data_IF_430744431121
#
_entry.id   IF_430744431121
#
_cell.length_a   1.000
_cell.length_b   1.000
_cell.length_c   1.000
_cell.angle_alpha   90.00
_cell.angle_beta   90.00
_cell.angle_gamma   90.00
#
_symmetry.space_group_name_H-M   'P 1'
#
loop_
_entity.id
_entity.type
_entity.pdbx_description
1 polymer ?
#
# COMPACT_ATOMS: atom_id res chain seq x y z
N UNK A 1 0.59 -36.40 3.75
CA UNK A 1 0.88 -37.08 3.20
C UNK A 1 1.83 -36.84 2.11
N UNK A 2 2.93 -37.44 2.06
CA UNK A 2 4.56 -36.59 1.81
C UNK A 2 4.04 -36.93 0.01
N UNK A 3 3.64 -36.21 -0.84
CA UNK A 3 3.55 -36.94 -2.38
C UNK A 3 4.87 -36.57 -3.26
N UNK A 4 5.94 -37.63 -3.41
CA UNK A 4 6.97 -37.92 -3.87
C UNK A 4 6.91 -38.02 -5.16
N UNK A 5 7.28 -36.11 -6.16
CA UNK A 5 7.27 -36.38 -7.30
C UNK A 5 8.00 -37.19 -8.18
N UNK A 6 8.33 -37.87 -8.48
CA UNK A 6 9.21 -39.06 -8.84
C UNK A 6 9.73 -38.97 -11.00
N UNK A 7 8.65 -37.96 -11.17
CA UNK A 7 8.99 -37.62 -12.42
C UNK A 7 10.08 -36.42 -12.60
N UNK A 8 10.19 -35.35 -11.91
CA UNK A 8 11.22 -34.26 -12.17
C UNK A 8 12.92 -34.73 -11.90
N UNK A 9 12.77 -36.32 -11.19
CA UNK A 9 14.28 -36.99 -10.50
C UNK A 9 14.95 -37.54 -11.72
N UNK A 10 15.11 -37.22 -12.96
CA UNK A 10 14.85 -38.63 -14.25
C UNK A 10 15.43 -37.20 -15.43
N UNK A 11 15.54 -36.16 -14.99
CA UNK A 11 16.01 -34.97 -16.30
C UNK A 11 16.77 -34.25 -16.71
N UNK A 12 17.41 -33.96 -14.95
CA UNK A 12 18.44 -32.46 -14.92
C UNK A 12 19.38 -33.04 -14.32
N UNK A 13 21.35 -32.47 -14.68
CA UNK A 13 22.02 -32.60 -14.68
C UNK A 13 22.22 -32.69 -12.89
N UNK A 14 21.21 -32.50 -11.85
CA UNK A 14 20.66 -32.36 -10.53
C UNK A 14 20.65 -33.47 -9.85
N UNK A 15 21.15 -34.63 -10.54
CA UNK A 15 20.74 -36.02 -9.93
C UNK A 15 21.68 -36.58 -8.97
N UNK A 16 23.04 -36.10 -8.87
CA UNK A 16 24.78 -35.85 -7.88
C UNK A 16 24.24 -34.95 -7.20
N UNK A 17 23.41 -33.94 -7.68
CA UNK A 17 23.54 -32.96 -6.57
C UNK A 17 22.33 -33.40 -5.43
N UNK A 18 21.25 -34.09 -5.78
CA UNK A 18 20.13 -34.59 -4.83
C UNK A 18 20.69 -35.83 -4.31
N UNK A 19 21.29 -36.61 -4.76
CA UNK A 19 22.23 -37.85 -4.23
C UNK A 19 23.19 -37.46 -3.06
N UNK A 20 23.58 -35.99 -3.04
CA UNK A 20 24.72 -35.31 -1.96
C UNK A 20 23.41 -34.56 -0.95
N UNK A 21 22.51 -34.00 -1.38
CA UNK A 21 21.50 -33.22 -0.45
C UNK A 21 20.68 -34.64 0.59
N UNK A 22 20.45 -35.63 -0.01
CA UNK A 22 20.21 -36.97 0.44
C UNK A 22 21.02 -38.14 1.55
N UNK A 23 22.52 -37.96 1.29
CA UNK A 23 23.47 -38.33 1.61
C UNK A 23 23.86 -37.17 2.65
N UNK A 24 23.42 -36.03 2.76
CA UNK A 24 23.94 -35.08 3.80
C UNK A 24 22.28 -35.25 4.84
N UNK A 25 21.54 -35.25 4.57
CA UNK A 25 20.19 -35.52 4.98
C UNK A 25 20.24 -36.90 6.56
N UNK A 26 21.18 -37.65 5.49
CA UNK A 26 20.90 -38.69 6.33
C UNK A 26 22.52 -38.88 7.00
N UNK A 27 23.58 -38.36 6.99
CA UNK A 27 24.61 -37.47 7.83
C UNK A 27 23.98 -36.34 9.06
N UNK A 28 23.12 -35.65 8.38
CA UNK A 28 22.47 -35.23 9.83
C UNK A 28 21.23 -35.34 10.61
N UNK A 29 20.95 -36.29 10.29
CA UNK A 29 20.35 -37.35 10.68
C UNK A 29 21.44 -38.01 11.90
N UNK A 30 21.69 -38.27 11.70
CA UNK A 30 22.69 -39.23 12.33
C UNK A 30 23.93 -38.46 13.50
N UNK A 31 24.14 -37.40 12.96
CA UNK A 31 24.93 -36.49 13.76
C UNK A 31 23.33 -35.56 14.87
N UNK A 32 22.56 -35.11 14.18
CA UNK A 32 21.42 -34.93 15.44
C UNK A 32 21.08 -35.96 16.44
N UNK A 33 20.77 -37.51 16.06
CA UNK A 33 20.42 -38.69 17.01
C UNK A 33 22.13 -38.67 17.82
N UNK A 34 23.19 -38.22 17.51
CA UNK A 34 24.59 -38.67 18.32
C UNK A 34 24.16 -37.48 19.54
N UNK A 35 24.03 -36.57 19.09
CA UNK A 35 23.47 -35.16 20.13
C UNK A 35 22.54 -35.19 21.51
N UNK A 36 21.49 -35.96 20.52
CA UNK A 36 20.35 -36.42 21.43
C UNK A 36 20.85 -37.05 22.46
N UNK A 37 21.49 -38.38 21.89
CA UNK A 37 21.87 -39.34 22.96
C UNK A 37 23.25 -38.68 23.72
N UNK A 38 23.71 -38.07 23.42
CA UNK A 38 24.90 -37.60 24.01
C UNK A 38 24.48 -36.68 25.09
N UNK A 39 23.26 -35.75 25.02
CA UNK A 39 22.60 -34.79 25.77
C UNK A 39 22.17 -35.38 27.08
N UNK A 40 21.47 -37.28 26.59
CA UNK A 40 20.75 -37.68 27.59
C UNK A 40 21.75 -38.70 28.50
N UNK A 41 22.83 -38.86 27.57
CA UNK A 41 24.10 -39.63 28.54
C UNK A 41 24.71 -38.33 29.32
N UNK A 42 24.51 -37.39 29.11
CA UNK A 42 24.92 -36.40 30.25
C UNK A 42 24.35 -36.21 31.78
N UNK A 43 23.29 -37.00 31.80
CA UNK A 43 22.93 -36.69 32.85
C UNK A 43 23.33 -37.94 34.09
N UNK A 44 23.68 -37.57 34.58
CA UNK A 44 24.70 -38.38 35.89
C UNK A 44 23.66 -39.87 36.31
N UNK A 45 22.30 -39.49 36.12
CA UNK A 45 21.13 -40.73 36.56
C UNK A 45 21.36 -41.93 35.75
N UNK A 46 21.37 -41.27 34.56
CA UNK A 46 21.39 -41.90 33.40
C UNK A 46 22.71 -42.75 33.18
N UNK A 47 23.81 -42.34 33.51
CA UNK A 47 25.21 -43.23 33.24
C UNK A 47 25.20 -44.24 34.47
N UNK A 48 24.27 -43.66 36.18
CA UNK A 48 24.52 -45.19 37.04
C UNK A 48 23.24 -45.86 36.73
N UNK A 49 22.68 -45.00 36.12
CA UNK A 49 21.71 -46.88 35.50
C UNK A 49 21.75 -47.34 34.28
N UNK A 50 22.32 -47.33 33.49
CA UNK A 50 23.38 -47.74 32.28
C UNK A 50 24.79 -48.59 33.08
N UNK A 51 25.22 -47.97 33.83
CA UNK A 51 26.40 -48.48 34.69
C UNK A 51 25.79 -50.36 35.47
N UNK A 52 24.81 -49.86 36.36
CA UNK A 52 24.05 -50.96 36.73
C UNK A 52 23.05 -51.74 36.16
N UNK A 53 23.08 -51.52 35.30
CA UNK A 53 21.41 -52.68 34.53
C UNK A 53 22.72 -52.98 32.97
N UNK A 54 23.30 -51.97 32.26
CA UNK A 54 23.88 -52.35 31.27
C UNK A 54 25.43 -51.86 30.88
N UNK A 55 26.23 -52.46 31.89
CA UNK A 55 27.53 -51.98 31.71
C UNK A 55 28.50 -52.11 30.76
N UNK A 56 28.27 -53.07 29.79
CA UNK A 56 29.36 -53.42 28.65
C UNK A 56 28.50 -52.06 27.46
N UNK A 57 27.61 -51.78 28.01
CA UNK A 57 27.20 -50.51 26.44
C UNK A 57 27.40 -49.22 27.51
N UNK A 58 27.62 -49.03 28.65
CA UNK A 58 27.99 -47.80 29.27
C UNK A 58 29.70 -48.19 29.24
N UNK A 59 30.42 -49.02 29.09
CA UNK A 59 32.16 -48.88 28.81
C UNK A 59 31.98 -49.05 27.83
N UNK A 60 31.34 -48.98 26.48
CA UNK A 60 31.79 -49.13 25.28
C UNK A 60 31.32 -47.57 25.17
N UNK A 61 30.57 -46.83 25.28
CA UNK A 61 30.26 -45.20 24.75
C UNK A 61 30.94 -44.26 26.20
N UNK A 62 31.35 -44.67 27.04
CA UNK A 62 31.98 -43.39 27.98
C UNK A 62 32.82 -43.01 27.33
N UNK A 63 34.54 -43.35 26.36
CA UNK A 63 35.19 -43.21 25.94
C UNK A 63 35.16 -42.28 24.63
N UNK A 64 33.71 -42.37 23.73
CA UNK A 64 33.02 -41.69 23.03
C UNK A 64 32.44 -40.48 23.23
N UNK A 65 31.80 -40.43 24.30
CA UNK A 65 31.11 -39.19 25.23
C UNK A 65 32.29 -38.31 25.69
N UNK A 66 33.70 -38.85 26.15
CA UNK A 66 34.71 -38.26 26.28
C UNK A 66 35.02 -37.46 25.17
N UNK A 67 35.37 -38.17 23.97
CA UNK A 67 36.05 -37.71 22.87
C UNK A 67 34.57 -37.07 22.16
N UNK A 68 33.14 -36.52 22.40
CA UNK A 68 32.16 -36.29 21.36
C UNK A 68 32.27 -34.80 20.69
N UNK A 69 33.37 -34.04 20.95
CA UNK A 69 33.69 -33.18 20.43
C UNK A 69 34.58 -33.53 19.23
N UNK A 70 35.52 -34.80 19.17
CA UNK A 70 36.06 -34.87 17.64
C UNK A 70 35.22 -35.80 16.85
N UNK A 71 34.59 -36.48 17.67
CA UNK A 71 33.33 -37.22 16.35
C UNK A 71 32.50 -35.81 16.17
N UNK A 72 31.80 -34.93 17.18
CA UNK A 72 31.41 -33.76 15.75
C UNK A 72 32.05 -33.39 15.04
N UNK A 73 33.26 -33.25 14.91
CA UNK A 73 34.59 -31.94 14.53
C UNK A 73 34.49 -32.70 12.81
N UNK A 74 34.25 -34.66 13.10
CA UNK A 74 34.15 -35.01 11.70
C UNK A 74 32.78 -34.81 11.13
N UNK A 75 31.65 -34.71 11.41
CA UNK A 75 30.26 -34.01 10.88
C UNK A 75 30.48 -32.61 10.19
N UNK A 76 30.83 -31.72 11.04
CA UNK A 76 31.53 -30.44 10.38
C UNK A 76 32.22 -30.27 9.51
N UNK A 77 33.46 -30.96 9.89
CA UNK A 77 34.00 -30.95 8.79
C UNK A 77 33.79 -31.37 7.54
N UNK A 78 32.80 -32.60 7.26
CA UNK A 78 31.98 -33.10 5.90
C UNK A 78 30.90 -32.48 5.84
N UNK A 79 30.20 -31.25 6.75
CA UNK A 79 29.27 -30.27 6.56
C UNK A 79 29.52 -28.82 5.39
N UNK A 80 30.70 -28.84 6.00
CA UNK A 80 32.00 -27.83 5.83
C UNK A 80 32.70 -27.81 4.27
N UNK A 81 32.72 -29.30 4.20
CA UNK A 81 33.61 -29.33 3.00
C UNK A 81 32.49 -29.41 1.49
N UNK A 82 31.17 -29.86 2.15
CA UNK A 82 30.11 -30.05 0.91
C UNK A 82 30.13 -28.45 0.30
N UNK A 83 29.48 -27.60 1.69
CA UNK A 83 29.54 -25.82 1.81
C UNK A 83 30.50 -25.37 0.63
N UNK A 84 31.74 -25.89 1.07
CA UNK A 84 32.98 -25.34 -0.13
C UNK A 84 33.10 -25.55 -1.72
N UNK A 85 32.61 -27.52 -1.21
CA UNK A 85 32.35 -27.45 -2.55
C UNK A 85 30.99 -26.95 -3.48
N UNK A 86 30.10 -26.82 -3.20
CA UNK A 86 28.76 -25.74 -3.64
C UNK A 86 29.63 -24.54 -3.96
N UNK A 87 30.14 -23.52 -3.13
CA UNK A 87 30.72 -22.30 -3.19
C UNK A 87 31.46 -22.74 -4.31
N UNK A 88 32.37 -22.89 -4.14
CA UNK A 88 33.23 -23.54 -6.30
C UNK A 88 32.09 -23.84 -6.90
N UNK A 89 31.25 -24.21 -7.30
CA UNK A 89 30.80 -24.81 -8.11
C UNK A 89 29.67 -23.83 -8.58
N UNK A 90 29.31 -23.10 -7.55
CA UNK A 90 28.48 -22.00 -7.77
C UNK A 90 29.17 -20.77 -8.71
N UNK A 91 30.94 -20.45 -8.34
CA UNK A 91 31.36 -19.62 -8.53
C UNK A 91 31.81 -20.09 -10.25
N UNK A 92 31.96 -21.17 -10.65
CA UNK A 92 32.61 -21.89 -11.77
C UNK A 92 31.15 -21.63 -12.74
N UNK A 93 29.81 -22.20 -12.14
CA UNK A 93 28.38 -22.31 -12.88
C UNK A 93 28.00 -20.51 -13.26
N UNK A 94 28.81 -19.32 -12.57
CA UNK A 94 28.17 -18.42 -12.81
C UNK A 94 26.42 -18.22 -12.34
N UNK A 95 26.32 -18.98 -11.37
CA UNK A 95 24.95 -18.90 -10.22
C UNK A 95 24.49 -17.48 -9.95
N UNK A 96 25.40 -16.91 -9.34
CA UNK A 96 25.37 -15.50 -8.79
C UNK A 96 26.55 -14.60 -9.37
N UNK A 97 26.05 -13.37 -9.16
CA UNK A 97 26.66 -12.17 -10.22
C UNK A 97 28.02 -11.90 -9.25
N UNK A 98 28.38 -12.53 -8.43
CA UNK A 98 29.60 -12.18 -7.35
C UNK A 98 29.79 -13.47 -6.48
N UNK A 99 30.71 -13.96 -6.57
CA UNK A 99 31.28 -15.02 -5.63
C UNK A 99 30.68 -15.16 -4.19
N UNK A 100 31.02 -13.98 -3.45
CA UNK A 100 30.80 -13.72 -2.15
C UNK A 100 29.04 -13.94 -1.92
N UNK A 101 28.17 -13.90 -3.05
CA UNK A 101 26.92 -13.79 -2.57
C UNK A 101 26.07 -15.03 -2.49
N UNK A 102 27.17 -16.52 -2.32
CA UNK A 102 26.69 -17.67 -2.15
C UNK A 102 26.93 -17.91 -0.84
N UNK A 103 27.93 -17.17 0.19
CA UNK A 103 28.56 -17.54 1.60
C UNK A 103 27.03 -16.49 2.43
N UNK A 104 26.81 -15.44 1.93
CA UNK A 104 25.79 -14.58 2.34
C UNK A 104 24.65 -15.19 1.95
N UNK A 105 24.02 -15.90 1.31
CA UNK A 105 22.35 -15.92 1.16
C UNK A 105 22.62 -17.34 1.84
N UNK A 106 23.88 -18.10 1.67
CA UNK A 106 23.50 -19.69 3.04
C UNK A 106 24.44 -19.55 3.98
N UNK A 107 23.97 -18.09 4.74
CA UNK A 107 24.53 -17.71 6.12
C UNK A 107 24.32 -19.06 7.14
N UNK A 108 23.06 -19.63 7.13
CA UNK A 108 22.58 -20.22 7.96
C UNK A 108 23.10 -21.98 7.97
N UNK A 109 23.83 -22.24 6.57
CA UNK A 109 24.88 -23.64 6.75
C UNK A 109 26.32 -23.41 7.22
N UNK A 110 26.68 -22.40 7.06
CA UNK A 110 27.87 -21.68 7.95
C UNK A 110 27.70 -21.88 8.97
N UNK A 111 26.58 -20.66 10.00
CA UNK A 111 26.66 -21.11 11.26
C UNK A 111 26.29 -22.24 11.88
N UNK A 112 25.39 -22.95 11.12
CA UNK A 112 25.23 -23.97 11.34
C UNK A 112 26.17 -25.25 11.78
N UNK A 113 27.41 -24.92 11.52
CA UNK A 113 28.68 -25.45 11.52
C UNK A 113 29.58 -25.14 12.62
N UNK A 114 29.09 -24.24 13.54
CA UNK A 114 29.87 -23.91 14.40
C UNK A 114 30.24 -24.78 15.70
N UNK A 115 30.77 -25.50 16.15
CA UNK A 115 31.65 -26.56 17.00
C UNK A 115 31.05 -26.01 18.53
N UNK A 116 30.61 -25.00 18.75
CA UNK A 116 30.71 -24.13 20.55
C UNK A 116 29.25 -25.01 20.90
N UNK A 117 29.81 -25.65 22.42
CA UNK A 117 29.44 -26.43 23.27
C UNK A 117 27.41 -26.02 23.43
N UNK A 118 27.74 -24.59 23.81
CA UNK A 118 26.24 -23.79 24.08
C UNK A 118 25.49 -23.53 22.77
N UNK A 119 26.22 -23.31 21.59
CA UNK A 119 25.48 -23.38 20.40
C UNK A 119 25.19 -24.64 19.73
N UNK A 120 25.18 -25.70 20.44
CA UNK A 120 24.49 -26.90 19.53
C UNK A 120 23.59 -26.82 19.03
N UNK A 121 22.24 -25.93 19.54
CA UNK A 121 20.94 -25.67 19.06
C UNK A 121 21.08 -25.02 17.80
N UNK A 122 22.60 -24.35 17.13
CA UNK A 122 22.27 -23.93 16.10
C UNK A 122 22.43 -25.09 15.08
N UNK A 123 22.35 -26.29 15.36
CA UNK A 123 22.48 -27.53 14.46
C UNK A 123 20.85 -27.48 13.31
N UNK A 124 20.18 -27.05 14.22
CA UNK A 124 18.71 -27.28 13.51
C UNK A 124 18.25 -26.25 12.00
N UNK A 125 19.51 -25.55 12.32
CA UNK A 125 19.35 -24.20 11.33
C UNK A 125 20.00 -24.67 9.93
N UNK A 126 20.56 -26.49 9.77
CA UNK A 126 20.85 -27.19 8.99
C UNK A 126 20.29 -28.09 8.72
N UNK A 127 18.80 -28.14 9.87
CA UNK A 127 17.68 -29.07 9.41
C UNK A 127 16.65 -28.31 8.30
N UNK A 128 16.39 -26.93 8.88
CA UNK A 128 15.87 -25.97 7.72
C UNK A 128 15.80 -26.30 6.52
N UNK A 129 17.70 -25.13 6.13
CA UNK A 129 18.06 -25.44 5.15
C UNK A 129 18.12 -26.53 4.44
N UNK A 130 18.41 -27.94 5.02
CA UNK A 130 18.33 -28.72 4.25
C UNK A 130 16.53 -29.11 3.28
N UNK A 131 15.83 -28.75 4.53
CA UNK A 131 14.17 -29.08 4.18
C UNK A 131 14.42 -27.79 3.19
N UNK A 132 14.63 -27.06 3.23
CA UNK A 132 14.43 -25.31 2.38
C UNK A 132 14.47 -25.79 1.25
N UNK A 133 16.14 -26.66 0.82
CA UNK A 133 16.26 -27.07 -0.84
C UNK A 133 15.50 -28.02 -1.12
N UNK A 134 15.48 -28.81 -0.17
CA UNK A 134 14.62 -30.23 -0.44
C UNK A 134 13.26 -29.46 -1.22
N UNK A 135 12.70 -28.76 -0.88
CA UNK A 135 11.62 -27.64 -1.16
C UNK A 135 11.53 -27.19 -2.51
N UNK A 136 12.78 -26.39 -2.25
CA UNK A 136 12.99 -26.00 -4.11
C UNK A 136 13.36 -26.64 -4.94
N UNK A 137 13.78 -28.26 -4.72
CA UNK A 137 13.89 -29.36 -5.83
C UNK A 137 12.26 -29.67 -5.84
N UNK A 138 11.35 -29.00 -5.50
CA UNK A 138 9.83 -29.61 -5.76
C UNK A 138 9.89 -31.69 -5.52
N UNK A 139 10.55 -31.60 -4.41
CA UNK A 139 10.41 -32.93 -3.92
C UNK A 139 9.69 -33.51 -2.54
N UNK A 140 9.46 -32.43 -1.81
CA UNK A 140 8.55 -32.19 -0.78
C UNK A 140 7.98 -30.59 -0.68
N UNK A 141 6.46 -31.04 -0.95
CA UNK A 141 5.81 -29.99 -0.85
C UNK A 141 4.97 -29.94 0.63
N UNK A 142 6.15 -28.97 1.07
CA UNK A 142 6.03 -28.68 2.63
C UNK A 142 5.08 -27.49 2.79
N UNK A 143 4.45 -26.47 1.47
CA UNK A 143 3.34 -25.88 1.64
C UNK A 143 1.90 -26.28 2.01
N UNK A 144 1.90 -27.71 1.91
CA UNK A 144 0.77 -27.74 2.98
C UNK A 144 0.39 -28.42 4.06
N UNK A 145 1.77 -28.17 4.92
CA UNK A 145 2.11 -28.81 5.79
C UNK A 145 1.35 -27.79 7.17
N UNK A 146 0.47 -27.84 7.79
CA UNK A 146 0.09 -27.17 9.18
C UNK A 146 0.93 -26.03 9.74
N UNK A 147 2.30 -26.66 10.09
CA UNK A 147 3.50 -25.83 10.54
C UNK A 147 3.56 -24.28 9.84
N UNK A 148 3.87 -24.82 8.13
CA UNK A 148 4.33 -23.96 7.37
C UNK A 148 2.71 -22.76 6.79
N UNK A 149 1.77 -23.24 7.12
CA UNK A 149 0.92 -22.60 6.95
C UNK A 149 0.86 -21.55 8.24
N UNK A 150 0.77 -22.16 8.88
CA UNK A 150 0.73 -21.15 10.56
C UNK A 150 2.03 -19.76 10.62
N UNK A 151 3.18 -20.52 10.08
CA UNK A 151 4.04 -19.60 9.90
C UNK A 151 4.05 -18.91 9.25
N UNK A 152 3.62 -18.87 7.66
CA UNK A 152 3.28 -17.76 6.86
C UNK A 152 1.94 -16.65 6.92
N UNK A 153 1.46 -17.23 7.67
CA UNK A 153 0.15 -16.95 8.28
C UNK A 153 0.75 -15.36 9.01
N UNK A 154 1.27 -15.92 10.27
CA UNK A 154 1.62 -14.91 10.89
C UNK A 154 3.15 -13.84 10.29
N UNK A 155 3.66 -14.18 9.59
CA UNK A 155 4.55 -13.82 8.74
C UNK A 155 4.21 -12.56 7.67
N UNK A 156 2.69 -13.15 7.09
CA UNK A 156 2.45 -12.31 6.16
C UNK A 156 1.40 -11.33 7.15
N UNK A 157 1.11 -11.36 8.44
CA UNK A 157 0.29 -10.44 9.02
C UNK A 157 1.44 -9.85 9.45
N UNK A 158 2.66 -9.73 10.09
CA UNK A 158 3.54 -9.18 10.76
C UNK A 158 4.04 -8.34 9.47
N UNK A 159 4.24 -8.85 8.23
CA UNK A 159 4.67 -8.03 7.18
C UNK A 159 3.73 -6.60 6.91
N UNK A 160 2.20 -7.10 7.06
CA UNK A 160 1.65 -6.21 6.74
C UNK A 160 1.15 -4.99 7.78
N UNK A 161 1.69 -5.52 9.35
CA UNK A 161 1.80 -4.58 9.97
C UNK A 161 2.76 -4.06 10.57
N UNK A 162 3.94 -4.23 9.51
CA UNK A 162 5.27 -3.44 9.20
C UNK A 162 4.94 -2.34 8.04
N UNK A 163 4.13 -3.02 7.16
CA UNK A 163 4.33 -2.39 5.83
C UNK A 163 2.84 -1.32 6.53
N UNK A 164 1.71 -1.38 7.01
CA UNK A 164 1.01 -0.27 7.71
C UNK A 164 1.49 0.61 8.54
N UNK A 165 2.22 0.52 9.22
CA UNK A 165 3.42 1.18 9.87
C UNK A 165 4.24 2.27 9.21
N UNK A 166 4.70 1.72 8.40
CA UNK A 166 5.59 2.50 7.29
C UNK A 166 5.08 3.68 6.57
N UNK A 167 3.95 3.13 6.27
CA UNK A 167 3.06 3.80 5.04
C UNK A 167 2.13 5.01 6.29
N UNK A 168 1.73 4.36 7.35
CA UNK A 168 1.55 5.85 8.27
C UNK A 168 2.45 6.63 8.63
N UNK A 169 3.74 6.32 8.80
CA UNK A 169 4.83 7.23 9.23
C UNK A 169 5.33 8.07 8.15
N UNK A 170 5.36 7.60 6.63
CA UNK A 170 5.17 8.38 5.58
C UNK A 170 4.20 9.22 5.65
N UNK A 171 2.60 9.02 5.85
CA UNK A 171 1.75 10.17 5.61
C UNK A 171 1.94 10.65 6.56
N UNK A 172 2.42 10.56 7.89
CA UNK A 172 2.48 11.38 8.87
C UNK A 172 3.78 12.47 8.27
N UNK A 173 4.54 12.01 8.08
CA UNK A 173 5.50 12.89 7.50
C UNK A 173 5.03 13.77 6.64
N UNK A 174 4.33 13.41 5.42
CA UNK A 174 3.99 14.11 4.46
C UNK A 174 2.84 15.48 5.04
N UNK A 175 2.26 14.66 6.03
CA UNK A 175 1.20 15.88 7.07
C UNK A 175 1.94 17.29 7.45
N UNK A 176 3.21 16.74 7.73
CA UNK A 176 4.33 17.56 8.64
C UNK A 176 4.74 18.68 7.32
N UNK A 177 4.98 18.10 6.40
CA UNK A 177 5.81 18.81 5.18
C UNK A 177 4.07 19.94 4.84
N UNK A 178 3.25 19.36 4.85
CA UNK A 178 2.19 20.45 4.35
C UNK A 178 1.42 21.24 4.80
N UNK A 179 1.89 20.72 6.45
CA UNK A 179 1.75 21.91 7.25
C UNK A 179 3.03 23.14 7.28
N UNK A 180 3.77 22.71 7.11
CA UNK A 180 4.82 23.76 6.52
C UNK A 180 4.42 25.08 5.21
N UNK A 181 3.72 24.59 4.88
CA UNK A 181 2.54 25.23 3.92
C UNK A 181 3.20 25.81 2.72
N UNK A 182 4.24 26.87 2.95
CA UNK A 182 4.57 27.44 1.66
C UNK A 182 5.15 26.90 0.42
N UNK A 183 5.68 25.63 0.62
CA UNK A 183 6.93 25.22 -0.91
C UNK A 183 5.31 24.50 -1.54
N UNK A 184 4.23 23.65 -0.92
CA UNK A 184 3.94 22.60 -1.32
C UNK A 184 2.40 24.20 -2.22
N UNK A 185 1.56 24.45 -1.52
CA UNK A 185 0.47 25.54 -1.78
C UNK A 185 1.20 26.10 -3.55
N UNK A 186 2.24 26.44 -3.15
CA UNK A 186 3.21 27.22 -4.63
C UNK A 186 3.01 26.39 -5.49
N UNK A 187 3.81 25.04 -6.01
CA UNK A 187 3.56 23.61 -6.04
C UNK A 187 2.58 23.56 -6.94
N UNK A 188 1.79 23.43 -5.92
CA UNK A 188 -0.02 23.19 -6.61
C UNK A 188 -0.65 23.95 -7.02
N UNK A 189 -0.26 25.35 -6.71
CA UNK A 189 -0.83 26.25 -8.33
C UNK A 189 -0.12 26.54 -9.59
N UNK A 190 0.90 26.65 -9.29
CA UNK A 190 2.02 26.65 -10.35
C UNK A 190 2.42 25.29 -11.04
N UNK A 191 2.66 24.24 -10.49
CA UNK A 191 2.63 23.29 -11.36
C UNK A 191 1.62 22.06 -11.74
N UNK A 192 0.43 22.26 -11.05
CA UNK A 192 -1.12 21.90 -10.99
C UNK A 192 -2.46 22.26 -11.81
N UNK A 193 -2.54 23.36 -11.34
CA UNK A 193 -3.70 24.39 -11.20
C UNK A 193 -3.58 25.53 -12.79
N UNK A 194 -2.20 26.24 -12.38
CA UNK A 194 -2.18 26.40 -13.88
C UNK A 194 -1.96 26.11 -15.42
N UNK A 195 -1.21 24.83 -14.89
CA UNK A 195 -1.20 23.86 -16.53
C UNK A 195 -2.69 23.84 -16.91
N UNK A 196 -3.47 23.54 -15.84
CA UNK A 196 -5.05 22.85 -16.14
C UNK A 196 -5.89 23.75 -16.28
N UNK A 197 -5.64 25.33 -16.28
CA UNK A 197 -6.81 26.15 -16.47
C UNK A 197 -8.04 25.69 -17.39
N UNK A 198 -7.85 25.71 -18.63
CA UNK A 198 -8.31 25.57 -19.76
C UNK A 198 -9.07 24.27 -19.23
N UNK A 199 -8.64 23.02 -19.03
CA UNK A 199 -9.86 22.13 -18.55
C UNK A 199 -10.15 21.95 -17.58
N UNK A 200 -10.19 22.83 -16.66
CA UNK A 200 -10.87 23.34 -15.38
C UNK A 200 -12.19 24.22 -16.12
N UNK A 201 -12.04 25.07 -16.97
CA UNK A 201 -12.87 26.12 -17.39
C UNK A 201 -13.69 24.86 -18.51
N UNK A 202 -13.20 24.49 -19.68
CA UNK A 202 -13.95 23.27 -20.02
C UNK A 202 -14.97 21.99 -19.03
N UNK A 203 -14.21 21.79 -18.10
CA UNK A 203 -15.11 21.20 -17.20
C UNK A 203 -16.20 21.76 -16.43
N UNK A 204 -15.97 23.49 -15.99
CA UNK A 204 -16.98 23.46 -15.07
C UNK A 204 -17.94 24.29 -15.84
N UNK A 205 -17.57 24.91 -17.38
CA UNK A 205 -18.67 24.94 -18.80
C UNK A 205 -19.74 23.78 -18.57
N UNK A 206 -19.08 22.65 -18.99
CA UNK A 206 -20.36 21.36 -18.99
C UNK A 206 -20.88 21.47 -17.54
N UNK A 207 -20.19 21.70 -16.80
CA UNK A 207 -20.87 21.15 -15.39
C UNK A 207 -22.33 23.06 -15.39
N UNK A 208 -21.62 23.54 -15.28
CA UNK A 208 -22.59 24.76 -14.93
C UNK A 208 -23.90 24.58 -16.23
N UNK A 209 -23.66 24.53 -17.72
CA UNK A 209 -24.66 23.73 -18.59
C UNK A 209 -25.36 22.93 -18.09
N UNK A 210 -25.12 21.12 -18.03
CA UNK A 210 -25.78 20.18 -16.99
C UNK A 210 -26.40 21.06 -15.86
N UNK A 211 -26.31 21.71 -15.16
CA UNK A 211 -27.03 22.37 -13.81
C UNK A 211 -28.06 23.30 -14.49
N UNK A 212 -27.52 24.15 -14.98
CA UNK A 212 -28.53 24.92 -16.22
C UNK A 212 -29.97 24.06 -17.21
N UNK A 213 -29.38 23.33 -17.20
CA UNK A 213 -30.39 22.17 -18.18
C UNK A 213 -31.17 21.60 -17.50
N UNK A 214 -31.13 20.87 -16.30
CA UNK A 214 -31.72 20.13 -14.99
C UNK A 214 -32.19 21.34 -13.95
N UNK A 215 -31.57 22.00 -13.68
CA UNK A 215 -32.42 22.62 -12.98
C UNK A 215 -33.20 23.96 -13.31
N UNK A 216 -32.87 24.28 -14.73
CA UNK A 216 -33.77 25.68 -14.88
C UNK A 216 -34.76 25.50 -16.01
N UNK A 217 -34.45 24.31 -17.27
CA UNK A 217 -35.26 24.15 -18.03
C UNK A 217 -36.89 23.45 -17.72
N UNK A 218 -37.11 22.85 -16.59
CA UNK A 218 -38.67 22.24 -15.63
C UNK A 218 -38.74 23.65 -14.76
N UNK A 219 -38.18 24.40 -14.46
CA UNK A 219 -38.87 25.63 -13.52
C UNK A 219 -39.04 26.46 -14.34
N UNK A 220 -38.77 26.79 -15.40
CA UNK A 220 -38.82 28.11 -16.31
C UNK A 220 -39.99 29.04 -15.79
N UNK A 221 -41.41 28.27 -15.66
CA UNK A 221 -42.60 28.82 -15.43
C UNK A 221 -42.43 29.74 -14.03
N UNK A 222 -41.60 29.17 -12.88
CA UNK A 222 -41.43 29.36 -11.77
C UNK A 222 -40.92 30.32 -11.66
N UNK A 223 -39.53 30.52 -12.40
CA UNK A 223 -38.93 31.90 -12.47
C UNK A 223 -39.37 32.68 -13.38
N UNK A 224 -40.11 33.00 -14.09
CA UNK A 224 -40.89 33.69 -15.10
C UNK A 224 -41.60 34.39 -13.69
N UNK A 225 -42.42 33.66 -13.68
CA UNK A 225 -43.76 34.56 -12.00
C UNK A 225 -42.75 35.22 -11.52
N UNK A 226 -41.67 34.57 -10.40
CA UNK A 226 -41.01 34.96 -9.61
C UNK A 226 -40.06 36.23 -9.70
N UNK A 227 -39.79 36.58 -11.57
CA UNK A 227 -39.28 37.88 -11.92
C UNK A 227 -40.35 38.68 -12.18
N UNK A 228 -41.17 38.37 -12.81
CA UNK A 228 -42.50 39.61 -13.07
C UNK A 228 -42.88 40.37 -11.80
N UNK A 229 -43.00 38.78 -10.56
CA UNK A 229 -43.48 39.70 -9.28
C UNK A 229 -42.57 40.51 -8.70
N UNK A 230 -41.34 40.47 -9.02
CA UNK A 230 -40.66 41.30 -8.40
C UNK A 230 -40.20 42.57 -8.98
N UNK A 231 -40.32 42.60 -10.29
CA UNK A 231 -40.41 44.10 -11.15
C UNK A 231 -41.65 44.55 -11.21
N UNK A 232 -42.57 44.24 -11.20
CA UNK A 232 -43.82 44.63 -10.37
C UNK A 232 -43.79 45.57 -8.89
N UNK A 233 -43.09 45.20 -8.33
CA UNK A 233 -42.99 45.28 -6.81
C UNK A 233 -42.35 46.88 -7.18
N UNK A 234 -41.01 46.15 -7.98
CA UNK A 234 -40.20 47.36 -7.74
C UNK A 234 -40.49 48.69 -8.22
N UNK A 235 -41.53 48.47 -9.70
CA UNK A 235 -41.68 49.33 -11.03
C UNK A 235 -42.94 50.13 -9.45
N UNK A 236 -43.64 49.46 -8.37
CA UNK A 236 -44.79 49.90 -7.56
C UNK A 236 -44.03 51.03 -6.48
N UNK A 237 -42.79 50.66 -6.44
CA UNK A 237 -41.93 51.66 -5.34
C UNK A 237 -41.40 52.88 -6.03
N UNK A 238 -41.47 52.51 -7.28
CA UNK A 238 -41.09 53.87 -8.12
C UNK A 238 -41.66 55.17 -8.01
N UNK A 239 -41.15 56.44 -7.74
CA UNK A 239 -42.28 57.73 -7.36
C UNK A 239 -42.54 58.05 -8.68
N UNK A 240 -41.27 58.12 -9.80
CA UNK A 240 -41.89 58.72 -10.91
C UNK A 240 -42.80 58.37 -11.83
N UNK A 241 -43.13 56.69 -11.65
CA UNK A 241 -44.41 55.75 -12.52
C UNK A 241 -45.36 55.88 -11.46
N UNK A 242 -45.23 55.98 -10.25
CA UNK A 242 -46.27 56.21 -9.40
C UNK A 242 -47.20 57.69 -9.60
N UNK A 243 -46.45 58.63 -10.43
CA UNK A 243 -46.91 60.03 -10.68
C UNK A 243 -47.79 59.90 -11.29
N UNK A 244 -47.24 58.67 -12.24
CA UNK A 244 -47.98 58.60 -14.12
C UNK A 244 -49.45 58.82 -13.75
N UNK A 245 -50.44 57.25 -12.44
CA UNK A 245 -51.92 57.58 -11.91
C UNK A 245 -52.37 58.82 -12.05
N UNK A 246 -51.66 60.39 -11.45
CA UNK A 246 -52.25 61.47 -11.34
C UNK A 246 -52.39 62.58 -13.47
N UNK A 247 -52.18 61.76 -13.88
CA UNK A 247 -52.28 61.75 -15.25
C UNK A 247 -53.99 61.50 -15.58
N UNK A 248 -54.57 62.31 -15.90
CA UNK A 248 -56.44 61.89 -16.29
C UNK A 248 -56.60 61.32 -17.65
N UNK A 249 -57.41 60.60 -17.76
CA UNK A 249 -58.07 59.51 -18.60
C UNK A 249 -57.09 58.33 -19.17
N UNK A 250 -55.54 58.59 -18.88
CA UNK A 250 -54.56 58.04 -19.68
C UNK A 250 -53.42 57.49 -18.61
N UNK A 251 -53.66 57.91 -17.34
CA UNK A 251 -52.58 57.64 -16.24
C UNK A 251 -52.04 55.97 -15.48
N UNK A 252 -53.39 55.57 -15.34
CA UNK A 252 -53.33 54.45 -15.03
C UNK A 252 -52.69 53.37 -15.81
N UNK A 253 -53.34 53.20 -17.34
CA UNK A 253 -52.99 52.75 -18.88
C UNK A 253 -51.59 52.75 -19.10
N UNK A 254 -50.75 53.84 -18.60
CA UNK A 254 -49.41 53.89 -19.19
C UNK A 254 -48.62 53.09 -17.98
N UNK A 255 -49.24 53.40 -16.94
CA UNK A 255 -48.28 52.78 -15.83
C UNK A 255 -48.41 51.26 -16.03
N UNK A 256 -49.84 50.42 -16.12
CA UNK A 256 -49.89 48.80 -16.24
C UNK A 256 -49.17 48.47 -17.78
N UNK A 257 -49.13 49.57 -18.69
CA UNK A 257 -47.96 49.06 -19.96
C UNK A 257 -46.71 49.03 -19.53
N UNK A 258 -46.60 50.33 -18.82
CA UNK A 258 -45.02 50.41 -18.93
C UNK A 258 -44.36 49.08 -17.52
N UNK A 259 -45.26 48.75 -16.95
CA UNK A 259 -45.17 47.51 -15.91
C UNK A 259 -44.97 46.34 -16.56
N UNK A 260 -45.89 45.84 -17.45
CA UNK A 260 -45.80 44.30 -18.10
C UNK A 260 -44.78 44.79 -18.94
N UNK A 261 -44.49 45.69 -19.67
CA UNK A 261 -43.62 45.65 -20.87
C UNK A 261 -42.17 45.75 -20.36
N UNK A 262 -42.05 46.06 -18.95
CA UNK A 262 -40.77 46.14 -18.32
C UNK A 262 -40.74 44.71 -17.72
N UNK A 263 -41.39 43.97 -17.00
CA UNK A 263 -41.31 43.00 -16.55
C UNK A 263 -41.48 41.53 -17.82
N UNK A 264 -41.93 41.55 -18.77
CA UNK A 264 -42.14 40.86 -20.18
C UNK A 264 -40.27 41.19 -20.28
N UNK A 265 -39.48 42.44 -20.80
CA UNK A 265 -38.12 42.54 -21.29
C UNK A 265 -37.29 41.68 -19.79
N UNK A 266 -37.50 42.26 -18.60
CA UNK A 266 -36.40 41.61 -17.99
C UNK A 266 -36.62 40.03 -17.90
N UNK A 267 -37.58 39.29 -18.03
CA UNK A 267 -38.26 38.23 -17.78
C UNK A 267 -37.53 37.59 -19.14
N UNK A 268 -37.47 38.04 -20.09
CA UNK A 268 -37.29 37.80 -21.30
C UNK A 268 -35.05 37.64 -21.39
N UNK A 269 -35.05 38.72 -20.53
CA UNK A 269 -33.40 39.00 -20.70
C UNK A 269 -32.81 38.22 -19.92
N UNK A 270 -33.30 37.80 -18.40
CA UNK A 270 -32.88 36.66 -17.55
C UNK A 270 -32.97 35.27 -18.02
N UNK A 271 -33.98 34.56 -19.23
CA UNK A 271 -34.73 33.75 -19.75
C UNK A 271 -33.41 33.22 -20.65
N UNK A 272 -32.98 34.22 -21.65
CA UNK A 272 -31.68 34.36 -22.51
C UNK A 272 -30.70 34.07 -22.17
N UNK A 273 -30.01 34.79 -20.59
CA UNK A 273 -28.82 34.78 -19.94
C UNK A 273 -28.66 33.08 -19.42
N UNK A 274 -29.94 32.52 -18.86
CA UNK A 274 -30.15 31.25 -18.36
C UNK A 274 -30.09 30.30 -19.51
N UNK A 275 -30.07 30.41 -20.99
CA UNK A 275 -30.67 29.59 -22.05
C UNK A 275 -29.01 29.77 -22.23
N UNK A 276 -28.52 30.65 -22.51
CA UNK A 276 -26.95 30.41 -22.72
C UNK A 276 -26.24 29.93 -22.04
N UNK A 277 -26.50 30.13 -20.23
CA UNK A 277 -25.48 29.22 -19.52
C UNK A 277 -25.73 27.81 -19.76
N UNK A 278 -27.53 27.57 -19.99
CA UNK A 278 -27.67 25.85 -20.12
C UNK A 278 -27.11 25.40 -21.84
N UNK A 279 -26.04 26.07 -22.67
CA UNK A 279 -25.32 26.02 -23.88
C UNK A 279 -24.27 25.97 -23.31
N UNK A 280 -23.23 25.54 -24.89
CA UNK A 280 -21.79 25.53 -24.79
C UNK A 280 -21.15 27.00 -25.28
N UNK A 281 -22.39 28.04 -25.28
CA UNK A 281 -21.76 29.49 -25.26
C UNK A 281 -21.49 30.09 -23.87
N UNK A 282 -22.09 29.62 -22.85
CA UNK A 282 -21.06 29.86 -21.46
C UNK A 282 -19.96 29.75 -21.42
N UNK A 283 -18.99 28.67 -22.30
CA UNK A 283 -17.50 28.47 -22.33
C UNK A 283 -16.80 30.11 -21.73
N UNK A 284 -16.89 30.99 -22.77
CA UNK A 284 -16.00 32.48 -22.32
C UNK A 284 -16.52 33.02 -21.25
N UNK A 285 -17.67 32.69 -20.88
CA UNK A 285 -18.09 33.66 -19.85
C UNK A 285 -17.42 32.94 -18.66
N UNK A 286 -17.56 31.45 -18.24
CA UNK A 286 -17.15 30.96 -17.37
C UNK A 286 -15.41 30.80 -17.20
N UNK A 287 -14.61 30.85 -18.83
CA UNK A 287 -13.05 31.01 -18.66
C UNK A 287 -12.90 31.91 -18.26
N UNK A 288 -12.97 33.45 -18.25
CA UNK A 288 -13.37 34.98 -17.47
C UNK A 288 -12.98 34.41 -15.88
N UNK A 289 -14.16 34.07 -15.76
CA UNK A 289 -14.86 33.63 -13.98
C UNK A 289 -13.34 32.71 -13.92
N UNK A 290 -12.78 32.16 -14.43
CA UNK A 290 -11.57 30.98 -13.91
C UNK A 290 -10.62 31.50 -14.02
N UNK A 291 -10.41 32.61 -15.13
CA UNK A 291 -9.03 33.35 -15.19
C UNK A 291 -8.72 34.49 -14.24
N UNK A 292 -9.96 35.17 -13.52
CA UNK A 292 -10.30 35.94 -12.66
C UNK A 292 -9.72 35.02 -11.00
N UNK A 293 -9.99 33.97 -11.29
CA UNK A 293 -9.90 33.37 -9.85
C UNK A 293 -8.77 32.39 -9.88
N UNK A 294 -7.89 32.19 -10.53
CA UNK A 294 -6.34 31.06 -10.94
C UNK A 294 -5.65 32.47 -12.20
N UNK A 295 -5.26 33.28 -11.38
CA UNK A 295 -5.33 34.84 -12.46
C UNK A 295 -3.10 34.10 -13.16
N UNK A 296 -2.80 35.14 -13.69
CA UNK A 296 -1.42 34.82 -14.11
C UNK A 296 0.09 34.79 -13.32
N UNK A 297 0.46 33.91 -13.13
CA UNK A 297 2.03 33.40 -12.28
C UNK A 297 2.31 35.01 -11.81
N UNK A 298 2.14 35.73 -11.32
CA UNK A 298 3.18 36.70 -10.40
C UNK A 298 2.36 38.11 -10.11
N UNK A 299 1.18 37.70 -10.40
CA UNK A 299 0.07 38.54 -10.18
C UNK A 299 -0.90 38.09 -8.32
N UNK A 300 -0.35 39.09 -7.34
CA UNK A 300 -0.43 38.63 -6.07
C UNK A 300 -2.39 38.54 -6.08
N UNK A 301 -2.24 37.03 -5.69
CA UNK A 301 -3.80 36.33 -4.43
C UNK A 301 -3.13 35.50 -3.97
N UNK A 302 -3.30 35.50 -2.81
CA UNK A 302 -3.20 34.17 -2.05
C UNK A 302 -3.47 35.37 -0.31
N UNK A 303 -4.64 35.38 -0.43
CA UNK A 303 -4.85 35.49 1.41
C UNK A 303 -4.50 34.57 2.03
N UNK A 304 -4.29 35.12 3.48
CA UNK A 304 -3.73 33.76 4.55
C UNK A 304 -4.50 32.55 4.95
N UNK A 305 -5.74 32.85 4.31
CA UNK A 305 -6.93 32.60 4.93
C UNK A 305 -7.51 31.38 4.31
N UNK A 306 -7.54 31.67 2.58
CA UNK A 306 -7.48 30.44 1.40
C UNK A 306 -6.67 29.51 1.74
N UNK A 307 -5.24 29.87 1.69
CA UNK A 307 -4.02 29.25 2.21
C UNK A 307 -4.21 28.02 2.84
N UNK A 308 -4.45 28.35 4.34
CA UNK A 308 -4.46 27.98 5.60
C UNK A 308 -6.01 26.25 5.48
N UNK A 309 -6.94 27.06 4.22
CA UNK A 309 -7.77 25.73 3.82
C UNK A 309 -7.77 25.19 3.14
N UNK A 310 -7.11 25.14 2.25
CA UNK A 310 -6.69 24.51 1.07
C UNK A 310 -5.46 23.70 2.05
N UNK A 311 -4.80 23.92 2.57
CA UNK A 311 -3.38 22.90 3.59
C UNK A 311 -4.57 22.52 4.77
N UNK A 312 -5.63 22.75 5.12
CA UNK A 312 -6.30 21.95 6.13
C UNK A 312 -7.32 20.96 5.36
N UNK A 313 -7.69 21.11 4.05
CA UNK A 313 -8.54 20.50 3.31
C UNK A 313 -7.37 19.23 2.83
N UNK A 314 -6.52 19.47 2.38
CA UNK A 314 -5.24 18.36 2.37
C UNK A 314 -5.23 17.60 3.36
N UNK A 315 -4.79 18.14 4.55
CA UNK A 315 -4.59 17.06 5.74
C UNK A 315 -5.95 16.53 6.26
N UNK A 316 -6.90 16.63 5.96
CA UNK A 316 -8.12 16.13 6.23
C UNK A 316 -7.91 14.83 5.54
N UNK A 317 -8.00 15.39 3.78
CA UNK A 317 -7.59 13.55 2.88
C UNK A 317 -6.36 12.81 3.47
N UNK A 318 -5.53 13.32 4.04
CA UNK A 318 -4.56 12.59 4.23
C UNK A 318 -5.04 11.87 5.68
N UNK A 319 -5.53 12.15 6.74
CA UNK A 319 -6.39 11.94 7.81
C UNK A 319 -7.13 10.36 7.10
N UNK A 320 -7.87 10.95 6.19
CA UNK A 320 -8.85 9.80 5.87
C UNK A 320 -8.47 8.69 5.01
N UNK A 321 -6.98 8.92 4.09
CA UNK A 321 -6.58 7.88 3.70
C UNK A 321 -5.54 6.98 4.54
N UNK A 322 -5.19 7.50 6.13
CA UNK A 322 -4.79 6.76 7.36
C UNK A 322 -5.92 5.87 7.76
N UNK A 323 -6.78 6.19 8.13
CA UNK A 323 -8.04 5.88 8.30
C UNK A 323 -8.14 4.62 7.70
N UNK A 324 -8.39 4.27 6.44
CA UNK A 324 -8.50 3.66 5.63
C UNK A 324 -7.03 1.93 5.76
N UNK A 325 -5.62 3.28 5.64
CA UNK A 325 -4.44 1.90 5.93
C UNK A 325 -4.47 1.30 7.30
N UNK A 326 -5.35 1.92 8.80
CA UNK A 326 -5.21 1.43 9.73
C UNK A 326 -6.86 -0.24 9.74
N UNK A 327 -6.91 -0.13 8.92
CA UNK A 327 -7.66 -1.21 8.69
C UNK A 327 -7.07 -2.54 8.37
N UNK A 328 -6.80 -3.34 9.51
CA UNK A 328 -6.24 -4.88 9.52
C UNK A 328 -6.96 -5.42 8.31
N UNK A 329 -6.76 -5.98 7.18
CA UNK A 329 -7.35 -7.22 7.04
C UNK A 329 -6.78 -8.61 7.24
N UNK A 330 -5.67 -8.71 7.56
CA UNK A 330 -4.92 -9.72 8.16
C UNK A 330 -6.11 -10.59 9.44
N UNK A 331 -6.89 -9.96 10.24
CA UNK A 331 -7.78 -10.04 10.88
C UNK A 331 -8.90 -10.98 10.44
N UNK A 332 -9.16 -10.35 9.48
CA UNK A 332 -10.28 -11.16 8.61
C UNK A 332 -9.97 -12.64 8.25
N UNK A 333 -8.98 -12.97 7.81
CA UNK A 333 -8.57 -13.95 7.42
C UNK A 333 -7.77 -15.14 8.77
N UNK A 334 -8.00 -14.74 9.68
CA UNK A 334 -7.94 -16.07 11.33
C UNK A 334 -8.53 -16.89 10.73
N UNK A 335 -7.37 -17.90 10.86
CA UNK A 335 -7.90 -19.58 10.66
C UNK A 335 -8.66 -20.48 11.93
#
# INVERSE_FOLDING_TARGET
MLRINRENLRSSHQMIWFLIDFLMLGLLIINLSFIIWDSIYNFVAIQNLLEAHLPAVNSAYKPIHENFIFFDLIFVSIFLSEFFLRWGYSVKAKIYDRWYFYPFIHWYDLVGCIPVGSLRFLRILRVISIIYRLHQYKIIDVTSSRLYRFVMFYYDAFMEELSDRIVLKVLSGVQEEVKRGSPLVERIQNDILYPRRGMLSDWLSERVALAAQHGYVPNRGALRAYLEHRVDNALKQNLELSRLKYLPVVGPTIQDTLENAVGDIVANVIHQILEDLASSSNHAFIEDIVNVFLPEPGEEVADDEETQALINLTLEVIDAVKDQVRVKRWREELP
#
